data_IF_031595769964
#
_entry.id   IF_031595769964
#
_cell.length_a   1.000
_cell.length_b   1.000
_cell.length_c   1.000
_cell.angle_alpha   90.00
_cell.angle_beta   90.00
_cell.angle_gamma   90.00
#
_symmetry.space_group_name_H-M   'P 1'
#
loop_
_entity.id
_entity.type
_entity.pdbx_description
1 polymer ?
#
# COMPACT_ATOMS: atom_id res chain seq x y z
N UNK A 1 -30.07 5.29 -35.64
CA UNK A 1 -29.37 4.89 -35.47
C UNK A 1 -27.90 4.71 -35.41
N UNK A 2 -27.06 5.66 -35.13
CA UNK A 2 -26.01 5.95 -36.06
C UNK A 2 -24.46 5.28 -34.88
N UNK A 3 -24.39 4.02 -34.58
CA UNK A 3 -23.36 3.44 -34.05
C UNK A 3 -22.08 4.38 -33.97
N UNK A 4 -21.40 5.13 -32.96
CA UNK A 4 -20.49 5.77 -32.96
C UNK A 4 -19.28 4.62 -33.32
N UNK A 5 -18.59 4.92 -34.31
CA UNK A 5 -17.43 3.92 -34.72
C UNK A 5 -16.11 4.31 -34.25
N UNK A 6 -16.25 4.55 -32.81
CA UNK A 6 -15.08 4.93 -32.41
C UNK A 6 -13.73 3.81 -31.97
N UNK A 7 -13.06 3.87 -32.35
CA UNK A 7 -11.82 2.39 -32.05
C UNK A 7 -11.49 2.63 -30.81
N UNK A 8 -12.26 1.73 -30.04
CA UNK A 8 -11.56 1.55 -28.32
C UNK A 8 -9.79 1.77 -28.58
N UNK A 9 -9.30 2.92 -28.15
CA UNK A 9 -7.99 2.89 -27.66
C UNK A 9 -7.83 2.48 -26.44
N UNK A 10 -7.20 1.76 -26.24
CA UNK A 10 -6.65 0.89 -24.96
C UNK A 10 -5.49 2.33 -24.54
N UNK A 11 -6.02 2.50 -22.82
CA UNK A 11 -5.14 3.43 -22.80
C UNK A 11 -3.45 2.75 -22.37
N UNK A 12 -2.63 3.16 -22.53
CA UNK A 12 -1.31 3.35 -23.21
C UNK A 12 -0.64 2.67 -22.08
N UNK A 13 -0.77 3.35 -20.62
CA UNK A 13 -0.71 2.87 -19.40
C UNK A 13 -0.81 1.62 -18.49
N UNK A 14 0.22 0.73 -19.17
CA UNK A 14 -0.07 -0.65 -18.01
C UNK A 14 -0.31 0.11 -16.46
N UNK A 15 -0.96 -0.08 -15.96
CA UNK A 15 -1.13 0.40 -14.09
C UNK A 15 -0.44 -1.57 -14.17
N UNK A 16 0.74 -0.87 -14.02
CA UNK A 16 1.48 -1.71 -12.73
C UNK A 16 1.30 -1.65 -11.07
N UNK A 17 0.55 -2.58 -10.89
CA UNK A 17 0.47 -2.92 -8.99
C UNK A 17 1.51 -3.16 -8.71
N UNK A 18 1.87 -2.30 -7.83
CA UNK A 18 3.72 -2.14 -6.93
C UNK A 18 3.14 -2.84 -5.63
N UNK A 19 3.48 -4.26 -5.33
CA UNK A 19 3.54 -4.06 -3.42
C UNK A 19 3.51 -2.81 -2.77
N UNK A 20 4.81 -1.76 -3.55
CA UNK A 20 4.49 -0.74 -2.44
C UNK A 20 3.18 -0.24 -2.65
N UNK A 21 2.34 -0.08 -3.73
CA UNK A 21 1.13 0.41 -3.72
C UNK A 21 0.12 0.05 -2.28
N UNK A 22 0.46 -1.21 -1.84
CA UNK A 22 -0.55 -1.81 -0.79
C UNK A 22 -0.22 -1.34 0.26
N UNK A 23 1.28 -1.35 0.54
CA UNK A 23 1.98 -1.09 2.18
C UNK A 23 1.95 0.66 2.52
N UNK A 24 2.27 1.49 1.49
CA UNK A 24 2.15 2.94 1.06
C UNK A 24 0.53 3.41 0.49
N UNK A 25 0.32 4.24 1.04
CA UNK A 25 -0.80 5.19 0.42
C UNK A 25 -0.75 6.57 0.54
N UNK A 26 0.10 7.16 -0.77
CA UNK A 26 0.36 8.79 -0.58
C UNK A 26 1.49 8.99 0.02
N UNK A 27 2.38 7.64 0.22
CA UNK A 27 3.95 8.18 0.98
C UNK A 27 3.44 7.64 2.22
N UNK A 28 2.05 7.45 2.57
CA UNK A 28 1.76 7.36 4.56
C UNK A 28 2.36 5.17 4.34
N UNK A 29 2.64 5.07 5.56
CA UNK A 29 2.59 3.38 5.57
C UNK A 29 1.13 3.18 6.06
N UNK A 30 0.58 2.19 5.44
CA UNK A 30 -1.15 1.71 5.79
C UNK A 30 -0.67 0.87 6.94
N UNK A 31 0.32 0.14 7.24
CA UNK A 31 1.01 -0.78 8.63
C UNK A 31 2.63 -0.02 9.05
N UNK A 32 2.38 -0.22 10.12
CA UNK A 32 4.15 -0.12 10.43
C UNK A 32 4.98 -0.68 11.97
N UNK A 33 5.54 -0.80 12.09
CA UNK A 33 6.39 -1.17 13.35
C UNK A 33 5.33 -0.25 14.54
N UNK A 34 5.43 -0.02 14.53
CA UNK A 34 4.30 0.63 15.59
C UNK A 34 2.82 0.13 16.12
N UNK A 35 2.38 -0.18 15.21
CA UNK A 35 1.21 -1.24 15.35
C UNK A 35 1.50 -2.23 15.95
N UNK A 36 0.25 -2.82 16.58
CA UNK A 36 0.64 -4.23 17.60
C UNK A 36 0.87 -5.38 16.50
N UNK A 37 1.80 -6.31 17.26
CA UNK A 37 1.82 -7.08 16.67
C UNK A 37 1.35 -8.32 15.69
N UNK A 38 -0.07 -8.66 16.46
CA UNK A 38 -1.04 -9.10 15.85
C UNK A 38 -1.93 -8.90 14.74
N UNK A 39 -2.11 -7.45 14.57
CA UNK A 39 -2.52 -6.36 13.86
C UNK A 39 -1.81 -6.63 12.12
N UNK A 40 -0.74 -6.70 12.49
CA UNK A 40 0.88 -6.67 11.18
C UNK A 40 0.52 -8.12 10.88
N UNK A 41 0.28 -9.15 11.79
CA UNK A 41 0.30 -10.47 10.98
C UNK A 41 -1.08 -10.73 10.49
N UNK A 42 -1.80 -10.51 10.88
CA UNK A 42 -2.99 -10.40 10.07
C UNK A 42 -3.29 -9.61 9.14
N UNK A 43 -2.82 -8.51 8.50
CA UNK A 43 -2.58 -7.75 7.63
C UNK A 43 -1.54 -8.32 6.40
N UNK A 44 -0.40 -9.38 6.52
CA UNK A 44 0.37 -9.95 6.03
C UNK A 44 -0.07 -11.15 5.53
N UNK A 45 -1.23 -11.48 6.74
CA UNK A 45 -1.72 -13.38 6.19
C UNK A 45 -3.06 -12.72 5.14
N UNK A 46 -3.96 -11.54 4.94
CA UNK A 46 -4.88 -11.03 3.98
C UNK A 46 -4.34 -10.96 2.67
N UNK A 47 -2.29 -10.45 2.81
CA UNK A 47 -2.04 -10.28 1.40
C UNK A 47 -1.38 -11.58 1.03
N UNK A 48 -1.17 -12.51 1.72
CA UNK A 48 -1.05 -13.82 1.66
C UNK A 48 -2.03 -14.54 0.92
N UNK A 49 -3.01 -14.14 1.34
CA UNK A 49 -4.37 -14.78 0.80
C UNK A 49 -5.11 -14.19 -0.65
N UNK A 50 -4.23 -13.10 -1.01
CA UNK A 50 -4.43 -12.70 -2.00
C UNK A 50 -3.41 -13.33 -3.18
N UNK A 51 -2.55 -14.10 -2.73
CA UNK A 51 -1.30 -14.36 -3.69
C UNK A 51 -0.05 -13.69 -3.21
N UNK A 52 -0.06 -12.66 -3.10
CA UNK A 52 1.21 -12.19 -2.45
C UNK A 52 2.38 -12.56 -1.51
N UNK A 53 4.13 -12.68 -2.03
CA UNK A 53 4.93 -13.28 -1.04
C UNK A 53 5.30 -12.16 0.03
N UNK A 54 4.67 -11.63 0.54
CA UNK A 54 4.73 -10.92 1.48
C UNK A 54 5.90 -11.10 3.10
N UNK A 55 6.38 -10.69 3.46
CA UNK A 55 7.66 -11.38 4.76
C UNK A 55 7.57 -9.87 5.50
N UNK A 56 7.80 -10.52 6.95
CA UNK A 56 7.67 -9.38 7.88
C UNK A 56 8.77 -7.90 7.63
N UNK A 57 9.84 -8.36 6.77
CA UNK A 57 10.86 -7.48 6.76
C UNK A 57 10.60 -6.07 5.51
N UNK A 58 9.25 -6.69 5.07
CA UNK A 58 8.82 -5.48 3.50
C UNK A 58 7.67 -4.75 5.31
N UNK A 59 7.25 -4.51 6.16
CA UNK A 59 6.70 -3.57 7.01
C UNK A 59 7.70 -2.56 6.98
N UNK A 60 6.70 -1.18 6.52
CA UNK A 60 7.68 -0.33 6.86
C UNK A 60 7.50 0.22 8.77
N UNK A 61 9.35 0.76 8.85
CA UNK A 61 9.62 1.49 9.98
C UNK A 61 8.42 2.12 10.75
N UNK A 62 8.72 2.06 11.92
CA UNK A 62 7.74 3.02 12.85
C UNK A 62 8.30 4.30 12.32
N UNK A 63 7.35 5.62 12.19
CA UNK A 63 7.45 6.30 11.84
C UNK A 63 8.13 7.43 12.87
N UNK A 64 8.94 7.97 12.72
CA UNK A 64 9.93 8.90 13.96
C UNK A 64 9.35 10.00 14.04
N UNK A 65 8.74 10.58 15.31
CA UNK A 65 7.97 11.85 15.83
C UNK A 65 8.69 13.11 15.05
N UNK A 66 8.56 13.70 14.73
CA UNK A 66 9.21 14.88 14.67
C UNK A 66 9.05 16.42 15.24
N UNK A 67 7.85 15.60 16.42
CA UNK A 67 7.42 16.79 16.97
C UNK A 67 8.04 16.54 18.42
N UNK A 68 8.65 17.39 19.42
CA UNK A 68 9.63 17.25 20.08
C UNK A 68 8.52 18.98 21.03
N UNK A 69 7.59 18.35 21.82
CA UNK A 69 7.44 19.53 22.28
C UNK A 69 8.29 19.63 23.61
N UNK A 70 8.63 21.00 23.43
CA UNK A 70 9.24 21.39 24.88
C UNK A 70 8.37 22.14 25.81
N UNK A 71 8.86 21.25 26.94
CA UNK A 71 7.84 22.34 28.35
C UNK A 71 8.40 23.74 28.25
N UNK A 72 7.58 24.87 28.62
CA UNK A 72 7.76 25.96 28.86
C UNK A 72 7.51 26.13 30.47
#
# INVERSE_FOLDING_TARGET
MHLINTKLVQPKQEFKVSLEDRLYVDGYPVISELDAEEVIQDYLKVLQGEGYTVDRSMVPKAPINMYKPKRK
#
